data_IF_121997261771
#
_entry.id   IF_121997261771
#
_cell.length_a   1.000
_cell.length_b   1.000
_cell.length_c   1.000
_cell.angle_alpha   90.00
_cell.angle_beta   90.00
_cell.angle_gamma   90.00
#
_symmetry.space_group_name_H-M   'P 1'
#
loop_
_entity.id
_entity.type
_entity.pdbx_description
1 polymer ?
#
# COMPACT_ATOMS: atom_id res chain seq x y z
N UNK A 1 -5.66 -17.51 -5.33
CA UNK A 1 -4.73 -15.94 -4.45
C UNK A 1 -3.93 -15.52 -5.72
N UNK A 2 -3.71 -14.27 -5.99
CA UNK A 2 -3.16 -13.58 -6.19
C UNK A 2 -1.26 -14.19 -6.06
N UNK A 3 -0.75 -14.25 -6.59
CA UNK A 3 0.52 -15.01 -6.46
C UNK A 3 1.86 -13.84 -5.69
N UNK A 4 1.39 -13.62 -4.01
CA UNK A 4 1.96 -12.87 -3.41
C UNK A 4 3.22 -11.82 -3.55
N UNK A 5 4.16 -13.08 -4.01
CA UNK A 5 5.61 -12.34 -4.58
C UNK A 5 6.12 -11.75 -5.39
N UNK A 6 5.18 -11.98 -7.02
CA UNK A 6 5.33 -10.99 -7.96
C UNK A 6 4.64 -9.70 -7.50
N UNK A 7 3.54 -9.57 -6.74
CA UNK A 7 2.87 -8.21 -6.39
C UNK A 7 4.18 -7.47 -5.66
N UNK A 8 5.00 -7.75 -4.27
CA UNK A 8 5.83 -7.11 -3.65
C UNK A 8 6.94 -6.76 -4.58
N UNK A 9 7.41 -7.22 -5.14
CA UNK A 9 8.50 -6.83 -6.53
C UNK A 9 8.05 -5.69 -7.27
N UNK A 10 7.05 -5.53 -7.45
CA UNK A 10 6.25 -4.70 -8.28
C UNK A 10 6.54 -3.74 -7.77
N UNK A 11 5.52 -3.46 -5.98
CA UNK A 11 5.60 -2.25 -5.25
C UNK A 11 6.63 -2.30 -4.74
N UNK A 12 7.90 -2.72 -4.31
CA UNK A 12 9.16 -2.19 -4.39
C UNK A 12 9.75 -1.52 -5.56
N UNK A 13 9.65 -2.22 -6.70
CA UNK A 13 10.04 -1.27 -7.62
C UNK A 13 9.48 0.05 -7.84
N UNK A 14 8.38 0.27 -7.68
CA UNK A 14 7.41 1.71 -7.55
C UNK A 14 7.63 2.81 -6.86
N UNK A 15 8.09 1.84 -5.35
CA UNK A 15 8.85 2.68 -4.05
C UNK A 15 10.03 3.12 -4.64
N UNK A 16 10.96 2.22 -5.28
CA UNK A 16 12.75 3.01 -5.72
C UNK A 16 12.34 3.64 -7.05
N UNK A 17 11.61 4.46 -7.28
CA UNK A 17 11.24 4.70 -7.99
C UNK A 17 10.53 6.32 -7.81
N UNK A 18 10.46 6.60 -5.76
CA UNK A 18 9.76 7.58 -5.32
C UNK A 18 8.65 7.42 -4.98
N UNK A 19 7.98 6.62 -5.67
CA UNK A 19 5.73 6.70 -5.30
C UNK A 19 6.35 6.57 -3.78
N UNK A 20 5.09 7.67 -2.83
CA UNK A 20 4.57 7.56 -1.61
C UNK A 20 3.76 6.30 -1.22
N UNK A 21 3.58 6.38 -0.05
CA UNK A 21 2.96 5.19 0.74
C UNK A 21 1.13 5.43 0.30
N UNK A 22 0.95 6.31 -0.07
CA UNK A 22 -0.50 7.00 -0.11
C UNK A 22 -0.86 6.44 -1.99
N UNK A 23 0.73 6.86 -2.63
CA UNK A 23 0.26 6.11 -4.48
C UNK A 23 0.31 4.84 -4.38
N UNK A 24 1.21 3.91 -3.61
CA UNK A 24 1.36 2.87 -3.60
C UNK A 24 0.13 2.20 -2.80
N UNK A 25 -1.23 2.82 -1.93
CA UNK A 25 -1.59 2.14 -1.35
C UNK A 25 -3.16 2.34 -2.23
N UNK A 26 -3.42 3.51 -2.98
CA UNK A 26 -4.14 3.92 -3.45
C UNK A 26 -4.40 3.12 -5.16
N UNK A 27 -3.02 2.74 -5.88
CA UNK A 27 -2.67 1.49 -6.53
C UNK A 27 -2.93 0.30 -6.56
N UNK A 28 -2.95 -0.01 -5.07
CA UNK A 28 -3.18 -1.16 -5.10
C UNK A 28 -4.34 -1.72 -4.62
N UNK A 29 -5.08 -0.65 -4.04
CA UNK A 29 -6.61 -0.59 -3.63
C UNK A 29 -7.39 -0.59 -5.71
N UNK A 30 -6.78 0.32 -6.53
CA UNK A 30 -7.40 0.09 -8.10
C UNK A 30 -7.30 -1.24 -7.88
N UNK A 31 -5.83 -2.19 -8.35
CA UNK A 31 -5.37 -3.11 -8.46
C UNK A 31 -6.31 -4.25 -7.74
N UNK A 32 -7.16 -4.41 -7.27
CA UNK A 32 -8.20 -4.93 -6.48
C UNK A 32 -8.03 -5.20 -4.98
N UNK A 33 -7.01 -4.70 -4.08
CA UNK A 33 -6.06 -5.10 -3.07
C UNK A 33 -7.72 -4.94 -1.94
N UNK A 34 -7.80 -5.83 -0.88
CA UNK A 34 -8.59 -5.73 0.09
C UNK A 34 -7.60 -3.80 1.17
N UNK A 35 -8.31 -3.64 1.36
CA UNK A 35 -7.69 -2.53 2.24
C UNK A 35 -6.99 -2.61 3.46
N UNK A 36 -6.67 -3.77 4.29
CA UNK A 36 -6.19 -4.08 4.95
C UNK A 36 -4.65 -4.87 4.48
N UNK A 37 -4.89 -5.45 3.32
CA UNK A 37 -3.60 -5.71 2.28
C UNK A 37 -2.93 -4.72 1.74
N UNK A 38 -3.77 -3.66 1.32
CA UNK A 38 -2.96 -2.64 1.52
C UNK A 38 -2.58 -1.46 2.45
N UNK A 39 -2.95 -1.70 3.88
CA UNK A 39 -1.99 -1.73 4.78
C UNK A 39 -1.00 -2.28 5.39
N UNK A 40 -0.87 -3.72 5.09
CA UNK A 40 0.10 -4.56 5.52
C UNK A 40 1.15 -4.06 4.06
N UNK A 41 0.74 -3.85 2.87
CA UNK A 41 1.66 -3.28 1.69
C UNK A 41 2.79 -2.59 2.11
N UNK A 42 1.84 -1.41 2.60
CA UNK A 42 2.53 -0.06 2.98
C UNK A 42 3.62 0.01 3.96
N UNK A 43 2.92 -0.72 5.20
CA UNK A 43 4.20 -1.08 6.44
C UNK A 43 4.87 -1.91 6.61
N UNK A 44 5.15 -2.93 5.18
CA UNK A 44 6.39 -3.64 4.96
C UNK A 44 7.35 -3.06 4.06
N UNK A 45 6.60 -2.55 3.27
CA UNK A 45 7.43 -1.59 2.08
C UNK A 45 8.50 -0.22 2.48
N UNK A 46 7.41 0.51 3.80
CA UNK A 46 7.70 1.68 4.37
C UNK A 46 8.81 1.58 5.53
N UNK A 47 8.49 0.35 5.69
CA UNK A 47 8.64 0.74 7.38
C UNK A 47 7.96 0.72 8.50
N UNK A 48 6.82 1.47 8.23
CA UNK A 48 6.04 1.85 8.80
C UNK A 48 5.27 1.43 10.07
N UNK A 49 5.10 1.87 11.33
CA UNK A 49 3.94 1.04 12.49
C UNK A 49 2.67 1.41 11.88
N UNK A 50 1.58 0.16 12.39
CA UNK A 50 0.38 -0.46 12.02
C UNK A 50 -0.38 1.31 12.22
N UNK A 51 -0.07 2.35 13.08
CA UNK A 51 -1.08 3.55 13.40
C UNK A 51 -0.40 5.01 11.92
N UNK A 52 0.98 4.05 11.68
CA UNK A 52 1.01 5.62 10.59
C UNK A 52 0.43 4.68 9.66
N UNK A 53 0.54 3.84 8.82
CA UNK A 53 -0.31 3.14 8.08
C UNK A 53 -2.13 3.10 7.92
N UNK A 54 -2.33 3.08 9.20
CA UNK A 54 -3.52 3.07 9.63
C UNK A 54 -4.33 5.18 8.84
N UNK A 55 -3.45 5.73 9.65
CA UNK A 55 -3.38 7.04 9.23
C UNK A 55 -3.84 7.51 7.16
N UNK A 56 -2.92 7.07 6.93
CA UNK A 56 -2.97 7.23 5.40
C UNK A 56 -3.96 6.21 4.89
N UNK A 57 -4.78 5.08 5.56
CA UNK A 57 -5.96 4.57 5.29
C UNK A 57 -7.47 5.27 5.58
N UNK A 58 -6.81 6.28 6.49
CA UNK A 58 -8.44 7.13 6.80
C UNK A 58 -8.15 8.19 6.07
N UNK A 59 -7.74 8.33 5.61
CA UNK A 59 -7.68 9.83 4.86
C UNK A 59 -8.23 8.73 3.33
N UNK A 60 -7.78 8.11 2.90
CA UNK A 60 -8.31 7.48 1.88
C UNK A 60 -9.71 6.58 1.70
N UNK A 61 -10.02 6.47 2.69
CA UNK A 61 -11.30 6.18 3.32
C UNK A 61 -12.33 7.86 3.79
N UNK A 62 -11.81 8.71 4.02
CA UNK A 62 -12.65 9.76 4.58
C UNK A 62 -12.46 10.64 2.98
N UNK A 63 -12.01 10.49 1.98
CA UNK A 63 -11.78 11.15 0.48
C UNK A 63 -13.44 10.84 -0.23
N UNK A 64 -14.53 11.63 0.34
CA UNK A 64 -15.19 11.92 -0.44
C UNK A 64 -15.65 12.53 -1.80
#
# INVERSE_FOLDING_TARGET
MKDNKSDLVNYMTLKNEGKTPVEIFEQAKNDGYKNFECINLIMILFGMSSNEARQISHVEFNKK
#
